data_IF_633433435097
#
_entry.id   IF_633433435097
#
_cell.length_a   1.000
_cell.length_b   1.000
_cell.length_c   1.000
_cell.angle_alpha   90.00
_cell.angle_beta   90.00
_cell.angle_gamma   90.00
#
_symmetry.space_group_name_H-M   'P 1'
#
loop_
_entity.id
_entity.type
_entity.pdbx_description
1 polymer ?
2 polymer ?
3 polymer ?
4 non-polymer ?
5 water ?
#
# COMPACT_ATOMS: atom_id res chain seq x y z
N UNK A 1 18.88 2.10 21.46
CA UNK A 1 18.10 3.36 21.38
C UNK A 1 16.91 3.27 22.36
N UNK A 2 15.85 4.07 22.14
CA UNK A 2 14.58 4.06 22.91
C UNK A 2 13.56 3.20 22.16
N UNK A 3 12.86 2.30 22.85
CA UNK A 3 11.83 1.41 22.26
C UNK A 3 10.45 1.99 22.58
N UNK A 4 9.59 2.09 21.56
CA UNK A 4 8.18 2.49 21.71
C UNK A 4 7.33 1.24 21.52
N UNK A 5 6.32 1.07 22.36
CA UNK A 5 5.39 -0.08 22.38
C UNK A 5 3.96 0.47 22.27
N UNK A 6 3.23 0.10 21.22
CA UNK A 6 1.88 0.64 20.93
C UNK A 6 0.84 -0.44 21.25
N UNK A 7 -0.28 -0.05 21.88
CA UNK A 7 -1.41 -0.96 22.20
C UNK A 7 -2.76 -0.23 22.05
N UNK A 8 -3.82 -0.95 21.63
CA UNK A 8 -3.71 -2.34 21.16
C UNK A 8 -3.07 -2.39 19.76
N UNK A 9 -2.63 -3.57 19.32
CA UNK A 9 -2.01 -3.75 17.98
C UNK A 9 -3.06 -3.45 16.89
N UNK A 10 -4.32 -3.77 17.13
CA UNK A 10 -5.43 -3.50 16.18
C UNK A 10 -6.74 -3.18 16.93
N UNK A 11 -7.45 -2.16 16.46
CA UNK A 11 -8.72 -1.61 17.02
C UNK A 11 -9.83 -1.80 15.98
N UNK A 12 -11.00 -2.28 16.39
CA UNK A 12 -12.21 -2.36 15.54
C UNK A 12 -13.33 -1.51 16.16
N UNK A 13 -13.65 -0.38 15.53
CA UNK A 13 -14.52 0.68 16.11
C UNK A 13 -15.61 1.07 15.09
N UNK A 14 -16.83 1.32 15.58
CA UNK A 14 -17.94 1.85 14.75
C UNK A 14 -17.74 3.35 14.53
N UNK A 15 -18.20 3.84 13.37
CA UNK A 15 -18.28 5.30 13.03
C UNK A 15 -19.01 6.03 14.16
N UNK A 16 -18.50 7.21 14.56
CA UNK A 16 -19.09 8.07 15.61
C UNK A 16 -18.48 7.82 16.98
N UNK A 17 -17.80 6.69 17.19
CA UNK A 17 -17.29 6.23 18.51
C UNK A 17 -15.95 6.91 18.84
N UNK A 18 -15.45 6.68 20.05
CA UNK A 18 -14.24 7.32 20.63
C UNK A 18 -13.20 6.22 20.93
N UNK A 19 -12.00 6.34 20.37
CA UNK A 19 -10.89 5.37 20.61
C UNK A 19 -9.69 6.08 21.24
N UNK A 20 -8.94 5.34 22.04
CA UNK A 20 -7.71 5.81 22.73
C UNK A 20 -6.56 4.85 22.36
N UNK A 21 -5.57 5.35 21.61
CA UNK A 21 -4.37 4.60 21.17
C UNK A 21 -3.22 4.94 22.12
N UNK A 22 -2.58 3.93 22.69
CA UNK A 22 -1.50 4.07 23.69
C UNK A 22 -0.13 3.88 23.03
N UNK A 23 0.87 4.62 23.50
CA UNK A 23 2.30 4.52 23.12
C UNK A 23 3.14 4.57 24.39
N UNK A 24 3.78 3.45 24.76
CA UNK A 24 4.63 3.30 25.97
C UNK A 24 6.10 3.42 25.54
N UNK A 25 6.88 4.24 26.25
CA UNK A 25 8.32 4.49 25.99
C UNK A 25 9.17 3.78 27.05
N UNK A 26 10.31 3.22 26.63
CA UNK A 26 11.29 2.49 27.47
C UNK A 26 12.15 3.50 28.26
N UNK A 27 12.13 4.77 27.86
CA UNK A 27 12.79 5.90 28.56
C UNK A 27 11.89 7.13 28.46
N UNK A 28 11.87 7.97 29.48
CA UNK A 28 11.05 9.21 29.54
C UNK A 28 11.41 10.14 28.37
N UNK A 29 10.40 10.68 27.68
CA UNK A 29 10.59 11.63 26.56
C UNK A 29 10.44 13.08 27.05
N UNK A 30 10.30 13.30 28.36
CA UNK A 30 10.11 14.66 28.96
C UNK A 30 11.47 15.23 29.36
N UNK A 31 11.92 16.28 28.67
CA UNK A 31 13.14 17.06 29.01
C UNK A 31 12.78 18.13 30.04
N UNK A 32 13.34 18.01 31.25
CA UNK A 32 13.12 18.90 32.41
C UNK A 32 13.42 20.36 32.04
N UNK A 33 14.44 20.60 31.22
CA UNK A 33 14.99 21.96 30.99
C UNK A 33 14.14 22.71 29.93
N UNK A 34 13.14 22.08 29.31
CA UNK A 34 12.15 22.78 28.44
C UNK A 34 10.72 22.26 28.66
N UNK A 35 10.52 21.19 29.44
CA UNK A 35 9.19 20.64 29.81
C UNK A 35 8.41 20.26 28.54
N UNK A 36 9.12 19.83 27.50
CA UNK A 36 8.51 19.31 26.25
C UNK A 36 8.64 17.78 26.25
N UNK A 37 7.65 17.12 25.64
CA UNK A 37 7.63 15.66 25.38
C UNK A 37 7.97 15.45 23.89
N UNK A 38 9.04 14.69 23.61
CA UNK A 38 9.63 14.48 22.26
C UNK A 38 8.92 13.29 21.60
N UNK A 39 7.62 13.43 21.33
CA UNK A 39 6.82 12.38 20.63
C UNK A 39 5.99 13.00 19.51
N UNK A 40 5.95 12.31 18.37
CA UNK A 40 5.08 12.62 17.21
C UNK A 40 4.22 11.39 16.91
N UNK A 41 3.01 11.66 16.39
CA UNK A 41 2.05 10.66 15.87
C UNK A 41 1.91 10.87 14.36
N UNK A 42 1.80 9.76 13.62
CA UNK A 42 1.58 9.74 12.16
C UNK A 42 0.34 8.90 11.86
N UNK A 43 -0.32 9.22 10.74
CA UNK A 43 -1.43 8.44 10.13
C UNK A 43 -0.96 7.92 8.77
N UNK A 44 -0.98 6.60 8.59
CA UNK A 44 -0.79 5.96 7.25
C UNK A 44 -2.12 5.32 6.80
N UNK A 45 -2.81 5.97 5.86
CA UNK A 45 -4.00 5.39 5.18
C UNK A 45 -3.54 4.32 4.19
N UNK A 46 -4.37 3.31 3.85
CA UNK A 46 -3.95 2.27 2.91
C UNK A 46 -3.56 2.91 1.57
N UNK A 47 -2.40 2.54 1.02
CA UNK A 47 -1.88 3.03 -0.28
C UNK A 47 -1.02 4.29 -0.16
N UNK A 48 -1.07 4.99 0.98
CA UNK A 48 -0.48 6.35 1.11
C UNK A 48 0.81 6.32 1.94
N UNK A 49 1.56 7.41 1.87
CA UNK A 49 2.71 7.74 2.75
C UNK A 49 2.19 8.12 4.14
N UNK A 50 2.96 7.90 5.22
CA UNK A 50 2.60 8.45 6.53
C UNK A 50 2.43 9.98 6.44
N UNK A 51 1.50 10.51 7.23
CA UNK A 51 1.11 11.94 7.30
C UNK A 51 1.21 12.38 8.77
N UNK A 52 1.86 13.52 9.04
CA UNK A 52 2.07 14.03 10.41
C UNK A 52 0.73 14.50 10.99
N UNK A 53 0.39 14.04 12.21
CA UNK A 53 -0.79 14.49 12.98
C UNK A 53 -0.34 15.40 14.12
N UNK A 54 0.47 14.86 15.03
CA UNK A 54 0.86 15.48 16.33
C UNK A 54 2.38 15.55 16.41
N UNK A 55 2.89 16.62 17.02
CA UNK A 55 4.30 16.74 17.46
C UNK A 55 4.34 17.38 18.85
N UNK A 56 5.46 17.23 19.55
CA UNK A 56 5.63 17.62 20.98
C UNK A 56 4.52 16.95 21.80
N UNK A 57 4.08 15.76 21.42
CA UNK A 57 3.08 14.91 22.12
C UNK A 57 1.65 15.47 22.00
N UNK A 58 1.44 16.78 21.97
CA UNK A 58 0.08 17.37 22.11
C UNK A 58 -0.24 18.45 21.06
N UNK A 59 0.70 18.85 20.20
CA UNK A 59 0.44 19.93 19.20
C UNK A 59 0.00 19.31 17.87
N UNK A 60 -1.21 19.67 17.42
CA UNK A 60 -1.76 19.32 16.09
C UNK A 60 -0.95 20.03 15.00
N UNK A 61 -0.52 19.29 13.97
CA UNK A 61 -0.08 19.85 12.67
C UNK A 61 -1.28 20.60 12.08
N UNK A 62 -1.06 21.76 11.45
CA UNK A 62 -2.17 22.57 10.87
C UNK A 62 -2.87 21.74 9.77
N UNK A 63 -4.21 21.80 9.74
CA UNK A 63 -5.06 21.02 8.83
C UNK A 63 -5.63 19.79 9.50
N UNK A 64 -5.01 19.34 10.58
CA UNK A 64 -5.46 18.16 11.37
C UNK A 64 -6.69 18.57 12.17
N UNK A 65 -7.84 17.90 11.96
CA UNK A 65 -9.07 18.18 12.73
C UNK A 65 -8.91 18.03 14.26
N UNK A 66 -9.75 18.75 15.00
CA UNK A 66 -9.68 18.86 16.48
C UNK A 66 -10.03 17.53 17.15
N UNK A 67 -10.63 16.58 16.42
CA UNK A 67 -11.08 15.30 17.02
C UNK A 67 -9.89 14.35 17.24
N UNK A 68 -8.74 14.59 16.58
CA UNK A 68 -7.44 13.97 16.92
C UNK A 68 -6.78 14.78 18.05
N UNK A 69 -6.59 14.18 19.23
CA UNK A 69 -5.94 14.79 20.41
C UNK A 69 -4.76 13.94 20.88
N UNK A 70 -3.57 14.53 20.92
CA UNK A 70 -2.37 13.92 21.54
C UNK A 70 -2.26 14.30 23.01
N UNK A 71 -1.85 13.35 23.84
CA UNK A 71 -1.82 13.52 25.32
C UNK A 71 -0.79 12.58 25.97
N UNK A 72 -0.57 12.79 27.25
CA UNK A 72 0.38 12.02 28.07
C UNK A 72 1.65 12.79 28.31
N UNK A 73 2.61 12.15 28.97
CA UNK A 73 3.87 12.76 29.45
C UNK A 73 4.79 11.64 29.92
N UNK A 74 6.10 11.84 29.83
CA UNK A 74 7.10 10.89 30.35
C UNK A 74 7.20 9.65 29.48
N UNK A 75 6.54 8.58 29.89
CA UNK A 75 6.60 7.23 29.24
C UNK A 75 5.23 6.83 28.70
N UNK A 76 4.15 7.53 29.06
CA UNK A 76 2.76 7.13 28.71
C UNK A 76 2.11 8.23 27.87
N UNK A 77 1.77 7.90 26.62
CA UNK A 77 1.15 8.81 25.65
C UNK A 77 -0.07 8.14 25.04
N UNK A 78 -1.05 8.95 24.64
CA UNK A 78 -2.31 8.52 23.98
C UNK A 78 -2.58 9.45 22.80
N UNK A 79 -3.10 8.89 21.71
CA UNK A 79 -3.79 9.62 20.63
C UNK A 79 -5.28 9.27 20.73
N UNK A 80 -6.11 10.24 21.08
CA UNK A 80 -7.59 10.08 21.16
C UNK A 80 -8.22 10.60 19.85
N UNK A 81 -9.05 9.76 19.22
CA UNK A 81 -9.94 10.10 18.07
C UNK A 81 -11.39 10.08 18.59
N UNK A 82 -12.03 11.26 18.69
CA UNK A 82 -13.23 11.53 19.52
C UNK A 82 -14.54 11.06 18.85
N UNK A 83 -14.66 11.18 17.51
CA UNK A 83 -15.79 10.59 16.76
C UNK A 83 -15.26 10.04 15.44
N UNK A 84 -14.89 8.76 15.44
CA UNK A 84 -14.17 8.10 14.32
C UNK A 84 -15.00 8.27 13.05
N UNK A 85 -14.39 8.81 11.99
CA UNK A 85 -14.92 8.79 10.60
C UNK A 85 -14.39 7.54 9.90
N UNK A 86 -15.06 7.12 8.82
CA UNK A 86 -14.65 5.95 8.00
C UNK A 86 -13.30 6.23 7.35
N UNK A 87 -13.02 7.51 7.02
CA UNK A 87 -11.75 7.94 6.37
C UNK A 87 -10.57 7.77 7.33
N UNK A 88 -10.83 7.59 8.64
CA UNK A 88 -9.78 7.44 9.68
C UNK A 88 -9.15 6.05 9.63
N UNK A 89 -9.78 5.08 8.95
CA UNK A 89 -9.15 3.75 8.69
C UNK A 89 -7.70 4.02 8.29
N UNK A 90 -6.76 3.44 9.02
CA UNK A 90 -5.31 3.69 8.86
C UNK A 90 -4.55 2.91 9.93
N UNK A 91 -3.23 2.81 9.76
CA UNK A 91 -2.28 2.42 10.83
C UNK A 91 -1.71 3.71 11.42
N UNK A 92 -1.82 3.87 12.73
CA UNK A 92 -1.33 5.05 13.50
C UNK A 92 -0.03 4.64 14.21
N UNK A 93 1.04 5.40 13.97
CA UNK A 93 2.40 5.20 14.53
C UNK A 93 2.78 6.38 15.44
N UNK A 94 3.42 6.08 16.57
CA UNK A 94 4.11 7.07 17.42
C UNK A 94 5.60 6.97 17.13
N UNK A 95 6.33 8.07 17.31
CA UNK A 95 7.78 8.20 17.01
C UNK A 95 8.39 9.16 18.04
N UNK A 96 9.50 8.76 18.66
CA UNK A 96 10.25 9.60 19.63
C UNK A 96 11.42 10.23 18.88
N UNK A 97 11.79 11.45 19.24
CA UNK A 97 12.97 12.16 18.68
C UNK A 97 13.77 12.78 19.82
N UNK A 98 13.64 12.18 21.01
CA UNK A 98 14.45 12.49 22.23
C UNK A 98 15.88 12.00 21.99
N UNK A 99 15.99 10.77 21.49
CA UNK A 99 17.22 10.17 20.95
C UNK A 99 17.01 10.01 19.43
N UNK A 100 17.86 9.22 18.78
CA UNK A 100 17.75 8.95 17.32
C UNK A 100 16.38 8.34 17.05
N UNK A 101 15.65 8.80 16.02
CA UNK A 101 14.26 8.41 15.85
C UNK A 101 14.09 6.89 15.94
N UNK A 102 13.06 6.47 16.68
CA UNK A 102 12.47 5.11 16.64
C UNK A 102 10.95 5.26 16.59
N UNK A 103 10.28 4.26 16.00
CA UNK A 103 8.81 4.18 15.85
C UNK A 103 8.29 3.03 16.71
N UNK A 104 7.07 3.17 17.22
CA UNK A 104 6.27 2.03 17.72
C UNK A 104 5.85 1.16 16.56
N UNK A 105 5.38 -0.06 16.84
CA UNK A 105 4.94 -1.03 15.82
C UNK A 105 3.64 -0.63 15.14
N UNK A 106 2.93 0.36 15.67
CA UNK A 106 1.69 0.90 15.08
C UNK A 106 0.44 0.25 15.65
N UNK A 107 -0.69 0.97 15.58
CA UNK A 107 -2.05 0.45 15.86
C UNK A 107 -2.88 0.52 14.57
N UNK A 108 -3.36 -0.62 14.10
CA UNK A 108 -4.27 -0.72 12.93
C UNK A 108 -5.71 -0.42 13.37
N UNK A 109 -6.26 0.73 12.94
CA UNK A 109 -7.67 1.13 13.18
C UNK A 109 -8.53 0.60 12.03
N UNK A 110 -9.41 -0.37 12.33
CA UNK A 110 -10.38 -0.98 11.39
C UNK A 110 -11.77 -0.47 11.73
N UNK A 111 -12.66 -0.38 10.73
CA UNK A 111 -14.06 0.10 10.90
C UNK A 111 -14.98 -1.11 11.01
N UNK A 112 -15.65 -1.25 12.16
CA UNK A 112 -16.78 -2.20 12.38
C UNK A 112 -18.04 -1.56 11.77
N UNK A 113 -18.66 -2.22 10.80
CA UNK A 113 -19.85 -1.71 10.10
C UNK A 113 -20.88 -2.85 9.98
N UNK A 114 -22.00 -2.60 9.31
CA UNK A 114 -23.09 -3.57 9.08
C UNK A 114 -22.70 -4.54 7.96
N UNK A 115 -23.23 -5.76 8.05
CA UNK A 115 -23.14 -6.82 7.00
C UNK A 115 -23.45 -6.20 5.64
N UNK A 116 -22.67 -6.54 4.63
CA UNK A 116 -22.97 -6.28 3.21
C UNK A 116 -22.63 -7.56 2.44
N UNK A 117 -23.61 -8.11 1.71
CA UNK A 117 -23.44 -9.35 0.91
C UNK A 117 -22.58 -9.01 -0.30
N UNK A 118 -21.68 -9.91 -0.76
CA UNK A 118 -20.92 -9.66 -1.97
C UNK A 118 -21.82 -9.61 -3.20
N UNK A 119 -21.49 -8.76 -4.17
CA UNK A 119 -21.88 -8.91 -5.60
C UNK A 119 -20.82 -9.80 -6.26
N UNK A 120 -21.25 -10.88 -6.93
CA UNK A 120 -20.32 -11.90 -7.48
C UNK A 120 -20.36 -11.83 -9.01
N UNK A 121 -19.18 -11.70 -9.63
CA UNK A 121 -18.98 -11.69 -11.09
C UNK A 121 -17.94 -12.75 -11.45
N UNK A 122 -18.08 -13.38 -12.61
CA UNK A 122 -17.09 -14.35 -13.15
C UNK A 122 -16.68 -13.90 -14.55
N UNK A 123 -15.39 -14.04 -14.88
CA UNK A 123 -14.78 -13.60 -16.16
C UNK A 123 -14.08 -14.79 -16.82
N UNK A 124 -14.50 -15.18 -18.04
CA UNK A 124 -13.75 -16.15 -18.83
C UNK A 124 -12.35 -15.66 -19.16
N UNK A 125 -11.39 -16.56 -19.48
CA UNK A 125 -10.14 -16.16 -20.09
C UNK A 125 -10.43 -15.40 -21.39
N UNK A 126 -9.74 -14.28 -21.60
CA UNK A 126 -9.69 -13.53 -22.87
C UNK A 126 -9.11 -14.41 -23.99
N UNK A 127 -9.54 -14.18 -25.23
CA UNK A 127 -9.00 -14.85 -26.44
C UNK A 127 -7.51 -14.48 -26.58
N UNK A 128 -7.17 -13.22 -26.33
CA UNK A 128 -5.77 -12.71 -26.26
C UNK A 128 -4.94 -13.68 -25.40
N UNK A 129 -5.38 -13.97 -24.16
CA UNK A 129 -4.62 -14.85 -23.22
C UNK A 129 -4.56 -16.28 -23.76
N UNK A 130 -5.64 -16.79 -24.36
CA UNK A 130 -5.69 -18.19 -24.85
C UNK A 130 -4.61 -18.42 -25.92
N UNK A 131 -4.28 -17.39 -26.73
CA UNK A 131 -3.14 -17.41 -27.68
C UNK A 131 -1.86 -17.83 -26.94
N UNK A 132 -1.65 -17.34 -25.71
CA UNK A 132 -0.40 -17.47 -24.91
C UNK A 132 -0.29 -18.87 -24.27
N UNK A 133 -1.27 -19.75 -24.46
CA UNK A 133 -1.18 -21.16 -24.02
C UNK A 133 -1.39 -21.35 -22.53
N UNK A 134 -1.95 -20.35 -21.86
CA UNK A 134 -2.37 -20.41 -20.42
C UNK A 134 -3.76 -19.76 -20.32
N UNK A 135 -4.57 -20.18 -19.34
CA UNK A 135 -5.96 -19.71 -19.11
C UNK A 135 -6.13 -19.32 -17.64
N UNK A 136 -6.69 -18.14 -17.40
CA UNK A 136 -6.98 -17.60 -16.05
C UNK A 136 -8.48 -17.29 -15.97
N UNK A 137 -9.18 -17.95 -15.06
CA UNK A 137 -10.62 -17.66 -14.78
C UNK A 137 -10.66 -16.85 -13.49
N UNK A 138 -11.34 -15.71 -13.53
CA UNK A 138 -11.36 -14.72 -12.42
C UNK A 138 -12.79 -14.62 -11.87
N UNK A 139 -12.92 -14.76 -10.56
CA UNK A 139 -14.17 -14.56 -9.79
C UNK A 139 -13.99 -13.35 -8.87
N UNK A 140 -14.92 -12.40 -8.94
CA UNK A 140 -14.92 -11.14 -8.14
C UNK A 140 -16.05 -11.18 -7.13
N UNK A 141 -15.69 -11.08 -5.84
CA UNK A 141 -16.59 -10.74 -4.72
C UNK A 141 -16.39 -9.26 -4.39
N UNK A 142 -17.41 -8.42 -4.64
CA UNK A 142 -17.31 -6.94 -4.56
C UNK A 142 -18.08 -6.38 -3.37
N UNK A 143 -17.47 -5.40 -2.67
CA UNK A 143 -18.10 -4.44 -1.72
C UNK A 143 -18.90 -5.20 -0.65
N UNK A 144 -18.22 -6.11 0.05
CA UNK A 144 -18.81 -7.01 1.08
C UNK A 144 -18.17 -6.77 2.46
N UNK A 145 -18.86 -7.25 3.51
CA UNK A 145 -18.46 -7.16 4.94
C UNK A 145 -19.25 -8.18 5.75
N UNK A 146 -18.61 -8.93 6.68
CA UNK A 146 -17.17 -8.83 6.95
C UNK A 146 -16.28 -9.57 5.95
N UNK A 147 -14.96 -9.55 6.21
CA UNK A 147 -13.86 -9.99 5.33
C UNK A 147 -13.95 -11.49 5.01
N UNK A 148 -14.40 -12.29 5.97
CA UNK A 148 -14.49 -13.78 5.88
C UNK A 148 -15.48 -14.19 4.78
N UNK A 149 -14.98 -14.88 3.76
CA UNK A 149 -15.76 -15.41 2.62
C UNK A 149 -15.14 -16.74 2.15
N UNK A 150 -15.97 -17.69 1.74
CA UNK A 150 -15.52 -18.97 1.13
C UNK A 150 -15.82 -18.90 -0.37
N UNK A 151 -14.80 -19.19 -1.19
CA UNK A 151 -14.90 -19.24 -2.68
C UNK A 151 -14.48 -20.63 -3.14
N UNK A 152 -15.37 -21.30 -3.89
CA UNK A 152 -15.16 -22.68 -4.40
C UNK A 152 -15.28 -22.68 -5.92
N UNK A 153 -14.31 -23.33 -6.57
CA UNK A 153 -14.23 -23.51 -8.04
C UNK A 153 -14.76 -24.88 -8.43
N UNK A 154 -15.68 -24.91 -9.41
CA UNK A 154 -16.21 -26.13 -10.06
C UNK A 154 -15.93 -26.06 -11.56
N UNK A 155 -15.27 -27.08 -12.09
CA UNK A 155 -15.04 -27.32 -13.55
C UNK A 155 -15.82 -28.59 -13.93
N UNK A 156 -16.81 -28.47 -14.82
CA UNK A 156 -17.73 -29.58 -15.21
C UNK A 156 -18.32 -30.19 -13.92
N UNK A 157 -18.65 -29.33 -12.95
CA UNK A 157 -19.38 -29.68 -11.69
C UNK A 157 -18.48 -30.49 -10.73
N UNK A 158 -17.16 -30.49 -10.94
CA UNK A 158 -16.17 -31.16 -10.05
C UNK A 158 -15.39 -30.09 -9.27
N UNK A 159 -15.45 -30.19 -7.95
CA UNK A 159 -14.78 -29.28 -6.98
C UNK A 159 -13.28 -29.24 -7.30
N UNK A 160 -12.71 -28.04 -7.42
CA UNK A 160 -11.27 -27.85 -7.74
C UNK A 160 -10.53 -27.65 -6.42
N UNK A 161 -9.25 -28.03 -6.38
CA UNK A 161 -8.36 -27.89 -5.21
C UNK A 161 -6.94 -27.61 -5.69
N UNK A 162 -6.24 -26.67 -5.05
CA UNK A 162 -4.79 -26.44 -5.22
C UNK A 162 -4.43 -25.72 -6.51
N UNK A 163 -5.38 -25.11 -7.21
CA UNK A 163 -5.10 -24.39 -8.50
C UNK A 163 -5.79 -23.02 -8.52
N UNK A 164 -6.06 -22.43 -7.36
CA UNK A 164 -6.65 -21.08 -7.24
C UNK A 164 -5.87 -20.26 -6.21
N UNK A 165 -5.70 -18.96 -6.48
CA UNK A 165 -5.11 -18.00 -5.52
C UNK A 165 -6.14 -16.90 -5.30
N UNK A 166 -6.31 -16.47 -4.04
CA UNK A 166 -7.19 -15.34 -3.66
C UNK A 166 -6.33 -14.13 -3.32
N UNK A 167 -6.87 -12.92 -3.56
CA UNK A 167 -6.30 -11.63 -3.14
C UNK A 167 -7.43 -10.74 -2.61
N UNK A 168 -7.31 -10.27 -1.37
CA UNK A 168 -8.32 -9.37 -0.73
C UNK A 168 -7.73 -7.95 -0.68
N UNK A 169 -8.57 -6.94 -0.88
CA UNK A 169 -8.24 -5.50 -0.72
C UNK A 169 -8.16 -5.14 0.77
N UNK A 170 -7.53 -4.02 1.09
CA UNK A 170 -7.67 -3.38 2.43
C UNK A 170 -9.13 -2.93 2.55
N UNK A 171 -9.60 -2.67 3.77
CA UNK A 171 -10.91 -2.03 3.98
C UNK A 171 -10.95 -0.73 3.18
N UNK A 172 -12.08 -0.42 2.54
CA UNK A 172 -12.29 0.79 1.71
C UNK A 172 -12.27 2.02 2.64
N UNK A 173 -11.61 3.12 2.23
CA UNK A 173 -11.48 4.39 2.98
C UNK A 173 -12.75 5.25 2.82
N UNK A 174 -13.77 4.75 2.12
CA UNK A 174 -15.04 5.47 1.83
C UNK A 174 -16.21 4.74 2.50
N UNK A 175 -16.52 3.51 2.06
CA UNK A 175 -17.71 2.72 2.47
C UNK A 175 -17.33 1.53 3.37
N UNK A 176 -16.04 1.30 3.64
CA UNK A 176 -15.52 0.37 4.67
C UNK A 176 -15.83 -1.10 4.35
N UNK A 177 -16.06 -1.45 3.09
CA UNK A 177 -16.24 -2.85 2.62
C UNK A 177 -14.89 -3.40 2.13
N UNK A 178 -14.88 -4.68 1.79
CA UNK A 178 -13.73 -5.35 1.13
C UNK A 178 -14.18 -5.84 -0.24
N UNK A 179 -13.23 -6.09 -1.12
CA UNK A 179 -13.41 -6.90 -2.35
C UNK A 179 -12.38 -8.04 -2.36
N UNK A 180 -12.71 -9.15 -3.02
CA UNK A 180 -11.84 -10.36 -3.09
C UNK A 180 -11.84 -10.86 -4.54
N UNK A 181 -10.67 -11.20 -5.05
CA UNK A 181 -10.48 -11.91 -6.34
C UNK A 181 -10.02 -13.34 -6.03
N UNK A 182 -10.65 -14.33 -6.65
CA UNK A 182 -10.17 -15.72 -6.75
C UNK A 182 -9.84 -15.98 -8.22
N UNK A 183 -8.61 -16.40 -8.51
CA UNK A 183 -8.12 -16.68 -9.88
C UNK A 183 -7.84 -18.18 -9.99
N UNK A 184 -8.57 -18.86 -10.89
CA UNK A 184 -8.34 -20.28 -11.22
C UNK A 184 -7.35 -20.31 -12.39
N UNK A 185 -6.21 -20.99 -12.21
CA UNK A 185 -5.13 -21.13 -13.21
C UNK A 185 -5.20 -22.54 -13.83
N UNK A 186 -5.48 -22.62 -15.13
CA UNK A 186 -5.50 -23.88 -15.92
C UNK A 186 -4.57 -23.73 -17.13
N UNK A 187 -4.09 -24.85 -17.67
CA UNK A 187 -3.48 -24.90 -19.03
C UNK A 187 -4.59 -24.60 -20.05
N UNK A 188 -4.24 -23.99 -21.18
CA UNK A 188 -5.15 -23.72 -22.32
C UNK A 188 -5.83 -25.04 -22.71
N UNK A 189 -5.07 -26.15 -22.74
CA UNK A 189 -5.55 -27.52 -23.01
C UNK A 189 -6.69 -27.90 -22.05
N UNK A 190 -6.41 -27.86 -20.73
CA UNK A 190 -7.35 -28.26 -19.66
C UNK A 190 -8.62 -27.39 -19.77
N UNK A 191 -8.47 -26.09 -20.02
CA UNK A 191 -9.60 -25.14 -20.18
C UNK A 191 -10.42 -25.49 -21.42
N UNK A 192 -9.75 -25.79 -22.54
CA UNK A 192 -10.42 -26.00 -23.84
C UNK A 192 -11.15 -27.35 -23.81
N UNK A 193 -10.69 -28.30 -22.99
CA UNK A 193 -11.21 -29.69 -22.95
C UNK A 193 -12.39 -29.81 -21.98
N UNK A 194 -12.60 -28.82 -21.10
CA UNK A 194 -13.76 -28.76 -20.18
C UNK A 194 -14.71 -27.65 -20.65
N UNK A 195 -15.94 -27.62 -20.11
CA UNK A 195 -17.08 -26.84 -20.68
C UNK A 195 -17.61 -25.81 -19.67
N UNK A 196 -17.91 -26.24 -18.44
CA UNK A 196 -18.68 -25.42 -17.45
C UNK A 196 -17.74 -24.97 -16.32
N UNK A 197 -17.70 -23.66 -16.09
CA UNK A 197 -16.81 -22.97 -15.12
C UNK A 197 -17.71 -22.20 -14.17
N UNK A 198 -17.67 -22.57 -12.88
CA UNK A 198 -18.58 -22.06 -11.83
C UNK A 198 -17.75 -21.62 -10.62
N UNK A 199 -18.10 -20.45 -10.09
CA UNK A 199 -17.59 -19.85 -8.84
C UNK A 199 -18.73 -19.86 -7.81
N UNK A 200 -18.50 -20.46 -6.64
CA UNK A 200 -19.54 -20.59 -5.58
C UNK A 200 -19.10 -19.80 -4.34
N UNK A 201 -19.86 -18.77 -3.97
CA UNK A 201 -19.51 -17.81 -2.89
C UNK A 201 -20.41 -18.06 -1.68
N UNK A 202 -19.80 -18.45 -0.56
CA UNK A 202 -20.44 -18.50 0.78
C UNK A 202 -19.93 -17.30 1.59
N UNK A 203 -20.86 -16.41 1.98
CA UNK A 203 -20.65 -15.22 2.86
C UNK A 203 -21.93 -15.00 3.67
N UNK A 204 -21.81 -14.46 4.88
CA UNK A 204 -22.86 -14.56 5.93
C UNK A 204 -24.06 -13.65 5.61
N UNK A 205 -23.89 -12.68 4.71
CA UNK A 205 -24.98 -11.77 4.28
C UNK A 205 -25.86 -12.37 3.19
N UNK A 206 -25.63 -13.64 2.81
CA UNK A 206 -26.40 -14.38 1.78
C UNK A 206 -27.23 -15.47 2.45
N UNK A 207 -28.54 -15.51 2.19
CA UNK A 207 -29.47 -16.59 2.65
C UNK A 207 -28.91 -17.97 2.26
N UNK A 208 -28.44 -18.13 1.03
CA UNK A 208 -27.75 -19.34 0.52
C UNK A 208 -26.56 -18.94 -0.35
N UNK A 209 -25.53 -19.82 -0.49
CA UNK A 209 -24.40 -19.54 -1.38
C UNK A 209 -24.84 -19.15 -2.80
N UNK A 210 -24.18 -18.14 -3.37
CA UNK A 210 -24.42 -17.65 -4.76
C UNK A 210 -23.36 -18.27 -5.67
N UNK A 211 -23.80 -18.79 -6.82
CA UNK A 211 -22.92 -19.40 -7.85
C UNK A 211 -23.02 -18.53 -9.11
N UNK A 212 -21.88 -18.12 -9.65
CA UNK A 212 -21.79 -17.50 -11.01
C UNK A 212 -21.01 -18.48 -11.89
N UNK A 213 -21.50 -18.70 -13.09
CA UNK A 213 -20.98 -19.74 -14.00
C UNK A 213 -21.13 -19.28 -15.46
N UNK A 214 -20.29 -19.85 -16.33
CA UNK A 214 -20.39 -19.73 -17.80
C UNK A 214 -19.96 -21.07 -18.39
N UNK A 215 -20.41 -21.34 -19.62
CA UNK A 215 -19.92 -22.43 -20.48
C UNK A 215 -18.95 -21.80 -21.48
N UNK A 216 -17.76 -22.39 -21.63
CA UNK A 216 -16.79 -22.01 -22.69
C UNK A 216 -17.54 -21.94 -24.02
N UNK A 217 -17.39 -20.84 -24.75
CA UNK A 217 -17.86 -20.70 -26.15
C UNK A 217 -19.24 -20.03 -26.27
N UNK A 218 -20.10 -20.14 -25.24
CA UNK A 218 -21.54 -19.77 -25.31
C UNK A 218 -21.72 -18.29 -24.91
N UNK A 219 -22.93 -17.76 -25.08
CA UNK A 219 -23.32 -16.33 -24.88
C UNK A 219 -24.76 -16.22 -24.38
N UNK B 1 4.67 25.09 -2.15
CA UNK B 1 4.31 23.75 -1.61
C UNK B 1 5.53 22.83 -1.73
N UNK B 2 5.72 21.95 -0.73
CA UNK B 2 6.84 20.98 -0.64
C UNK B 2 6.49 19.74 -1.49
N UNK B 3 7.46 19.25 -2.27
CA UNK B 3 7.34 18.01 -3.09
C UNK B 3 8.61 17.18 -2.93
N UNK B 4 8.48 15.88 -2.67
CA UNK B 4 9.61 14.91 -2.66
C UNK B 4 9.29 13.73 -3.59
N UNK B 5 10.27 13.34 -4.42
CA UNK B 5 10.18 12.11 -5.26
C UNK B 5 11.41 11.24 -4.98
N UNK B 6 11.19 10.04 -4.47
CA UNK B 6 12.24 8.98 -4.37
C UNK B 6 12.50 8.46 -5.78
N UNK B 7 13.77 8.14 -6.07
CA UNK B 7 14.20 7.37 -7.26
C UNK B 7 15.12 6.23 -6.78
N UNK B 8 14.88 5.01 -7.27
CA UNK B 8 15.62 3.81 -6.85
C UNK B 8 15.67 2.77 -7.96
N UNK B 9 16.39 1.64 -7.74
CA UNK B 9 16.63 0.68 -8.82
C UNK B 9 15.45 -0.25 -9.13
N UNK B 10 14.42 -0.26 -8.29
CA UNK B 10 13.30 -1.21 -8.39
C UNK B 10 13.73 -2.60 -7.94
N UNK B 11 14.78 -3.14 -8.55
CA UNK B 11 15.40 -4.46 -8.20
C UNK B 11 16.91 -4.34 -8.30
N UNK B 12 17.63 -4.90 -7.33
CA UNK B 12 19.10 -5.11 -7.39
C UNK B 12 19.40 -6.46 -6.72
N UNK B 13 20.60 -6.98 -6.93
CA UNK B 13 20.99 -8.33 -6.45
C UNK B 13 21.49 -8.27 -5.02
N UNK B 14 21.37 -9.39 -4.26
CA UNK B 14 22.03 -9.53 -2.97
C UNK B 14 23.52 -9.20 -3.07
N UNK B 15 24.03 -8.44 -2.09
CA UNK B 15 25.46 -8.03 -1.92
C UNK B 15 25.74 -6.70 -2.64
N UNK B 16 24.92 -6.32 -3.63
CA UNK B 16 25.09 -5.05 -4.38
C UNK B 16 24.79 -3.87 -3.45
N UNK B 17 25.16 -2.66 -3.87
CA UNK B 17 24.95 -1.42 -3.09
C UNK B 17 23.65 -0.76 -3.55
N UNK B 18 22.66 -0.65 -2.66
CA UNK B 18 21.43 0.13 -2.93
C UNK B 18 21.83 1.60 -3.01
N UNK B 19 21.37 2.31 -4.05
CA UNK B 19 21.57 3.77 -4.22
C UNK B 19 20.21 4.44 -4.44
N UNK B 20 19.78 5.26 -3.49
CA UNK B 20 18.48 5.97 -3.51
C UNK B 20 18.71 7.48 -3.68
N UNK B 21 17.86 8.15 -4.46
CA UNK B 21 17.90 9.61 -4.67
C UNK B 21 16.58 10.20 -4.19
N UNK B 22 16.67 11.24 -3.37
CA UNK B 22 15.54 12.12 -2.99
C UNK B 22 15.69 13.46 -3.70
N UNK B 23 14.78 13.77 -4.63
CA UNK B 23 14.67 15.06 -5.34
C UNK B 23 13.49 15.83 -4.75
N UNK B 24 13.72 17.08 -4.34
CA UNK B 24 12.73 17.91 -3.61
C UNK B 24 12.73 19.34 -4.16
N UNK B 25 11.55 19.96 -4.14
CA UNK B 25 11.32 21.41 -4.39
C UNK B 25 10.49 22.00 -3.24
N UNK B 26 10.47 23.34 -3.12
CA UNK B 26 9.66 24.09 -2.15
C UNK B 26 10.43 24.34 -0.86
N UNK B 27 11.64 23.76 -0.76
CA UNK B 27 12.61 23.98 0.33
C UNK B 27 14.01 23.64 -0.18
N UNK B 28 15.05 23.97 0.59
CA UNK B 28 16.47 23.81 0.19
C UNK B 28 17.33 23.53 1.44
N UNK B 29 18.40 22.75 1.30
CA UNK B 29 19.43 22.56 2.36
C UNK B 29 20.49 23.66 2.24
N UNK B 30 20.17 24.73 1.49
CA UNK B 30 20.85 26.06 1.55
C UNK B 30 20.32 26.82 2.78
N UNK B 31 19.03 26.70 3.08
CA UNK B 31 18.31 27.44 4.15
C UNK B 31 18.67 26.85 5.51
N UNK B 32 18.65 27.68 6.56
CA UNK B 32 18.96 27.28 7.95
C UNK B 32 17.82 26.42 8.51
N UNK B 33 18.16 25.32 9.20
CA UNK B 33 17.23 24.49 9.99
C UNK B 33 16.54 23.43 9.15
N UNK B 34 16.99 23.23 7.92
CA UNK B 34 16.37 22.32 6.94
C UNK B 34 17.22 21.06 6.82
N UNK B 35 16.56 19.92 6.59
CA UNK B 35 17.20 18.60 6.48
C UNK B 35 16.26 17.58 5.83
N UNK B 36 16.79 16.41 5.53
CA UNK B 36 16.04 15.30 4.88
C UNK B 36 16.32 14.02 5.65
N UNK B 37 15.26 13.25 5.92
CA UNK B 37 15.34 11.92 6.54
C UNK B 37 14.96 10.81 5.57
N UNK B 38 15.43 9.60 5.87
CA UNK B 38 15.04 8.36 5.16
C UNK B 38 14.38 7.41 6.16
N UNK B 39 13.26 6.81 5.75
CA UNK B 39 12.47 5.83 6.56
C UNK B 39 12.10 4.71 5.61
N UNK B 40 12.15 3.45 6.06
CA UNK B 40 11.74 2.29 5.23
C UNK B 40 10.65 1.49 5.94
N UNK B 41 9.93 0.68 5.15
CA UNK B 41 8.73 -0.11 5.55
C UNK B 41 8.65 -1.37 4.69
N UNK B 42 9.00 -2.56 5.24
CA UNK B 42 8.66 -3.82 4.58
C UNK B 42 7.13 -3.97 4.40
N UNK B 43 6.70 -4.76 3.41
CA UNK B 43 5.26 -5.05 3.13
C UNK B 43 4.56 -5.52 4.42
N UNK B 44 3.52 -4.78 4.83
CA UNK B 44 2.68 -5.10 6.00
C UNK B 44 3.39 -4.97 7.34
N UNK B 45 4.67 -4.52 7.36
CA UNK B 45 5.41 -4.22 8.62
C UNK B 45 5.38 -2.71 8.88
N UNK B 46 6.06 -2.27 9.95
CA UNK B 46 6.08 -0.87 10.42
C UNK B 46 7.28 -0.10 9.88
N UNK B 47 7.58 1.03 10.50
CA UNK B 47 8.52 2.06 10.00
C UNK B 47 9.87 1.92 10.71
N UNK B 48 10.96 1.98 9.96
CA UNK B 48 12.34 1.99 10.51
C UNK B 48 13.05 3.22 9.97
N UNK B 49 13.56 4.09 10.85
CA UNK B 49 14.36 5.28 10.45
C UNK B 49 15.75 4.79 10.05
N UNK B 50 16.32 5.38 8.98
CA UNK B 50 17.65 5.00 8.42
C UNK B 50 18.71 6.08 8.70
N UNK B 51 18.50 7.32 8.28
CA UNK B 51 19.51 8.40 8.39
C UNK B 51 18.92 9.78 8.10
N UNK B 52 19.49 10.82 8.71
CA UNK B 52 19.16 12.24 8.44
C UNK B 52 20.42 12.99 7.98
N UNK B 53 20.25 13.95 7.07
CA UNK B 53 21.31 14.92 6.68
C UNK B 53 20.71 16.32 6.76
N UNK B 54 21.47 17.29 7.26
CA UNK B 54 21.01 18.69 7.47
C UNK B 54 21.82 19.70 6.64
N UNK B 55 21.38 20.96 6.63
CA UNK B 55 22.03 22.10 5.94
C UNK B 55 23.50 22.24 6.36
N UNK B 56 23.86 21.82 7.57
CA UNK B 56 25.24 21.87 8.11
C UNK B 56 26.11 20.76 7.48
N UNK B 57 25.48 19.83 6.76
CA UNK B 57 26.10 18.58 6.24
C UNK B 57 26.44 17.65 7.41
N UNK B 58 25.76 17.81 8.55
CA UNK B 58 25.82 16.85 9.69
C UNK B 58 25.01 15.61 9.31
N UNK B 59 25.57 14.42 9.53
CA UNK B 59 24.97 13.11 9.15
C UNK B 59 24.74 12.26 10.41
N UNK B 60 23.50 11.77 10.58
CA UNK B 60 23.04 10.95 11.73
C UNK B 60 22.45 9.63 11.19
N UNK B 61 22.98 8.50 11.67
CA UNK B 61 22.72 7.15 11.14
C UNK B 61 22.02 6.30 12.21
N UNK B 62 21.08 5.47 11.77
CA UNK B 62 20.56 4.31 12.53
C UNK B 62 21.76 3.52 13.08
N UNK B 63 21.85 3.34 14.39
CA UNK B 63 23.02 2.74 15.07
C UNK B 63 23.22 1.29 14.62
N UNK B 64 22.14 0.52 14.43
CA UNK B 64 22.20 -0.91 14.02
C UNK B 64 22.75 -1.01 12.59
N UNK B 65 22.37 -0.11 11.68
CA UNK B 65 22.71 -0.20 10.24
C UNK B 65 23.90 0.71 9.90
N UNK B 66 24.37 1.50 10.86
CA UNK B 66 25.36 2.60 10.67
C UNK B 66 26.44 2.20 9.66
N UNK B 67 27.13 1.09 9.91
CA UNK B 67 28.35 0.67 9.15
C UNK B 67 28.04 0.39 7.68
N UNK B 68 26.76 0.26 7.30
CA UNK B 68 26.36 -0.05 5.90
C UNK B 68 25.78 1.19 5.21
N UNK B 69 25.48 2.26 5.96
CA UNK B 69 24.80 3.48 5.45
C UNK B 69 25.82 4.56 5.06
N UNK B 70 25.50 5.30 4.00
CA UNK B 70 26.11 6.60 3.61
C UNK B 70 24.98 7.52 3.15
N UNK B 71 24.96 8.76 3.64
CA UNK B 71 24.00 9.81 3.22
C UNK B 71 24.81 11.05 2.81
N UNK B 72 24.37 11.76 1.78
CA UNK B 72 25.06 12.95 1.21
C UNK B 72 24.05 13.86 0.51
N UNK B 73 24.49 15.05 0.13
CA UNK B 73 23.71 16.00 -0.70
C UNK B 73 24.65 16.51 -1.80
N UNK B 74 24.09 17.18 -2.82
CA UNK B 74 24.88 17.84 -3.91
C UNK B 74 25.10 19.29 -3.51
N UNK B 75 25.90 20.02 -4.30
CA UNK B 75 26.27 21.45 -4.05
C UNK B 75 25.03 22.34 -4.24
N UNK B 76 24.11 21.96 -5.14
CA UNK B 76 22.86 22.70 -5.44
C UNK B 76 21.85 22.52 -4.28
N UNK B 77 22.09 21.52 -3.42
CA UNK B 77 21.32 21.22 -2.18
C UNK B 77 19.83 21.00 -2.51
N UNK B 78 19.56 20.42 -3.68
CA UNK B 78 18.20 20.10 -4.20
C UNK B 78 17.98 18.58 -4.19
N UNK B 79 19.02 17.79 -3.90
CA UNK B 79 18.99 16.31 -3.97
C UNK B 79 19.79 15.72 -2.80
N UNK B 80 19.22 14.69 -2.17
CA UNK B 80 19.85 13.92 -1.06
C UNK B 80 19.96 12.47 -1.52
N UNK B 81 21.08 11.82 -1.17
CA UNK B 81 21.41 10.43 -1.58
C UNK B 81 21.54 9.56 -0.34
N UNK B 82 21.10 8.30 -0.42
CA UNK B 82 21.33 7.27 0.61
C UNK B 82 21.89 6.03 -0.07
N UNK B 83 23.03 5.53 0.42
CA UNK B 83 23.60 4.22 0.04
C UNK B 83 23.32 3.24 1.18
N UNK B 84 23.03 1.99 0.82
CA UNK B 84 23.09 0.80 1.72
C UNK B 84 23.93 -0.26 1.02
N UNK B 85 25.07 -0.63 1.61
CA UNK B 85 26.01 -1.64 1.06
C UNK B 85 25.54 -3.04 1.38
N UNK B 86 26.00 -4.04 0.63
CA UNK B 86 25.84 -5.48 0.93
C UNK B 86 24.38 -5.81 1.25
N UNK B 87 23.43 -5.38 0.40
CA UNK B 87 21.98 -5.60 0.64
C UNK B 87 21.72 -7.11 0.74
N UNK B 88 20.71 -7.48 1.53
CA UNK B 88 20.21 -8.87 1.73
C UNK B 88 18.69 -8.81 1.57
N UNK B 89 17.99 -9.94 1.71
CA UNK B 89 16.52 -10.05 1.50
C UNK B 89 15.79 -9.12 2.47
N UNK B 90 16.28 -8.98 3.70
CA UNK B 90 15.65 -8.17 4.78
C UNK B 90 15.63 -6.67 4.45
N UNK B 91 16.35 -6.24 3.41
CA UNK B 91 16.45 -4.81 2.97
C UNK B 91 15.39 -4.52 1.90
N UNK B 92 14.74 -5.56 1.39
CA UNK B 92 13.50 -5.44 0.60
C UNK B 92 12.49 -4.64 1.43
N UNK B 93 12.06 -3.48 0.94
CA UNK B 93 11.07 -2.61 1.60
C UNK B 93 10.67 -1.47 0.68
N UNK B 94 9.68 -0.68 1.10
CA UNK B 94 9.38 0.67 0.55
C UNK B 94 10.28 1.66 1.28
N UNK B 95 11.00 2.50 0.54
CA UNK B 95 11.93 3.54 1.06
C UNK B 95 11.32 4.92 0.81
N UNK B 96 11.11 5.68 1.88
CA UNK B 96 10.63 7.07 1.88
C UNK B 96 11.78 8.03 2.22
N UNK B 97 11.83 9.18 1.54
CA UNK B 97 12.54 10.39 2.03
C UNK B 97 11.48 11.38 2.54
N UNK B 98 11.87 12.25 3.46
CA UNK B 98 10.96 13.16 4.19
C UNK B 98 11.67 14.49 4.46
N UNK B 99 10.96 15.61 4.34
CA UNK B 99 11.41 16.92 4.88
C UNK B 99 11.39 16.81 6.41
N UNK B 100 12.54 17.03 7.05
CA UNK B 100 12.65 17.14 8.52
C UNK B 100 11.95 18.43 8.96
N UNK B 101 11.40 18.45 10.16
CA UNK B 101 10.54 19.54 10.68
C UNK B 101 11.31 20.84 10.70
N UNK B 102 10.68 21.91 10.20
CA UNK B 102 11.25 23.29 10.07
C UNK B 102 11.98 23.67 11.36
N UNK B 103 13.13 24.33 11.21
CA UNK B 103 14.01 24.88 12.27
C UNK B 103 14.50 23.77 13.22
N UNK B 104 15.25 22.80 12.64
CA UNK B 104 16.15 21.88 13.37
C UNK B 104 15.33 21.00 14.33
N UNK B 105 14.25 20.40 13.83
CA UNK B 105 13.32 19.53 14.62
C UNK B 105 13.25 18.14 13.98
N UNK B 106 13.75 17.07 14.65
CA UNK B 106 13.89 15.75 14.03
C UNK B 106 12.64 14.85 14.09
N UNK B 107 11.47 15.38 13.69
CA UNK B 107 10.31 14.57 13.22
C UNK B 107 10.11 14.85 11.72
N UNK B 108 9.25 14.08 11.06
CA UNK B 108 9.14 14.00 9.58
C UNK B 108 7.85 14.72 9.12
N UNK B 109 7.98 15.95 8.64
CA UNK B 109 6.88 16.89 8.37
C UNK B 109 6.13 16.47 7.10
N UNK B 110 6.83 16.30 5.98
CA UNK B 110 6.23 15.86 4.69
C UNK B 110 7.03 14.68 4.13
N UNK B 111 6.33 13.62 3.71
CA UNK B 111 6.90 12.36 3.16
C UNK B 111 6.69 12.31 1.64
N UNK B 112 7.68 11.82 0.89
CA UNK B 112 7.53 11.43 -0.53
C UNK B 112 6.70 10.16 -0.68
N UNK B 113 6.28 9.83 -1.91
CA UNK B 113 5.38 8.68 -2.22
C UNK B 113 6.06 7.36 -1.85
N UNK B 114 7.39 7.30 -1.96
CA UNK B 114 8.15 6.08 -1.63
C UNK B 114 8.34 5.21 -2.85
N UNK B 115 9.53 4.65 -3.00
CA UNK B 115 9.92 3.70 -4.07
C UNK B 115 10.09 2.32 -3.42
N UNK B 116 9.57 1.28 -4.08
CA UNK B 116 9.68 -0.14 -3.65
C UNK B 116 11.03 -0.70 -4.15
N UNK B 117 11.77 -1.38 -3.26
CA UNK B 117 13.11 -1.97 -3.55
C UNK B 117 13.04 -3.46 -3.21
N UNK B 118 13.25 -4.32 -4.22
CA UNK B 118 13.28 -5.80 -4.09
C UNK B 118 14.73 -6.28 -4.22
N UNK B 119 15.20 -7.03 -3.22
CA UNK B 119 16.53 -7.68 -3.25
C UNK B 119 16.31 -9.13 -3.72
N UNK B 120 16.70 -9.40 -4.95
CA UNK B 120 16.46 -10.68 -5.68
C UNK B 120 17.51 -10.84 -6.78
N UNK B 121 17.89 -12.09 -7.05
CA UNK B 121 18.78 -12.49 -8.18
C UNK B 121 17.95 -12.76 -9.44
N UNK B 122 16.61 -12.76 -9.34
CA UNK B 122 15.71 -13.11 -10.47
C UNK B 122 15.68 -11.94 -11.45
N UNK B 123 15.42 -12.20 -12.74
CA UNK B 123 15.49 -11.15 -13.80
C UNK B 123 14.14 -10.43 -13.92
N UNK B 124 14.21 -9.16 -14.28
CA UNK B 124 13.05 -8.29 -14.58
C UNK B 124 12.26 -8.88 -15.74
N UNK B 125 10.93 -8.86 -15.63
CA UNK B 125 9.98 -9.33 -16.67
C UNK B 125 8.77 -8.39 -16.67
N UNK B 126 8.35 -7.98 -17.87
CA UNK B 126 7.25 -7.04 -18.08
C UNK B 126 5.92 -7.78 -18.08
N UNK B 127 4.81 -7.14 -17.67
CA UNK B 127 3.52 -7.81 -17.59
C UNK B 127 2.88 -7.99 -18.96
N UNK B 128 2.15 -9.09 -19.12
CA UNK B 128 1.04 -9.24 -20.10
C UNK B 128 -0.21 -8.63 -19.46
N UNK B 129 -0.99 -7.87 -20.24
CA UNK B 129 -2.26 -7.23 -19.79
C UNK B 129 -3.41 -7.81 -20.61
N UNK B 130 -4.46 -8.28 -19.94
CA UNK B 130 -5.59 -8.99 -20.57
C UNK B 130 -6.89 -8.34 -20.11
N UNK B 131 -7.86 -8.12 -21.03
CA UNK B 131 -9.14 -7.53 -20.67
C UNK B 131 -9.95 -8.55 -19.86
N UNK B 132 -10.66 -8.10 -18.83
CA UNK B 132 -11.76 -8.86 -18.19
C UNK B 132 -13.07 -8.22 -18.67
N UNK B 133 -13.65 -8.78 -19.73
CA UNK B 133 -14.81 -8.20 -20.46
C UNK B 133 -16.04 -8.24 -19.57
N UNK B 134 -16.86 -7.16 -19.54
CA UNK B 134 -18.12 -7.18 -18.79
C UNK B 134 -19.16 -8.14 -19.39
N UNK B 135 -19.81 -8.94 -18.53
CA UNK B 135 -20.83 -9.97 -18.88
C UNK B 135 -22.04 -9.31 -19.55
N UNK B 136 -22.68 -10.01 -20.49
CA UNK B 136 -23.77 -9.48 -21.35
C UNK B 136 -24.81 -10.59 -21.64
N UNK B 142 -28.41 -3.75 -13.35
CA UNK B 142 -28.13 -2.59 -12.48
C UNK B 142 -26.67 -2.20 -12.50
N UNK B 143 -25.78 -3.16 -12.18
CA UNK B 143 -24.31 -2.97 -12.01
C UNK B 143 -23.57 -4.02 -12.83
N UNK B 144 -22.59 -3.59 -13.63
CA UNK B 144 -21.64 -4.45 -14.36
C UNK B 144 -20.26 -4.34 -13.70
N UNK B 145 -19.42 -5.35 -13.90
CA UNK B 145 -17.99 -5.35 -13.52
C UNK B 145 -17.15 -5.63 -14.77
N UNK B 146 -16.03 -4.93 -14.91
CA UNK B 146 -15.02 -5.15 -15.98
C UNK B 146 -13.65 -4.90 -15.34
N UNK B 147 -12.56 -5.19 -16.04
CA UNK B 147 -11.22 -5.07 -15.46
C UNK B 147 -10.11 -5.49 -16.39
N UNK B 148 -8.89 -5.57 -15.84
CA UNK B 148 -7.65 -5.97 -16.55
C UNK B 148 -6.87 -6.94 -15.66
N UNK B 149 -6.55 -8.11 -16.20
CA UNK B 149 -5.64 -9.11 -15.58
C UNK B 149 -4.21 -8.71 -15.95
N UNK B 150 -3.39 -8.36 -14.96
CA UNK B 150 -1.97 -7.96 -15.15
C UNK B 150 -1.09 -9.11 -14.66
N UNK B 151 -0.46 -9.83 -15.59
CA UNK B 151 0.04 -11.21 -15.36
C UNK B 151 1.51 -11.36 -15.78
N UNK B 152 2.27 -12.08 -14.95
CA UNK B 152 3.61 -12.66 -15.26
C UNK B 152 4.65 -11.54 -15.35
N UNK B 153 4.75 -10.73 -14.29
CA UNK B 153 5.73 -9.62 -14.17
C UNK B 153 6.59 -9.78 -12.91
N UNK B 154 7.81 -9.28 -12.96
CA UNK B 154 8.74 -9.25 -11.82
C UNK B 154 9.71 -8.09 -12.00
N UNK B 155 10.04 -7.31 -10.93
CA UNK B 155 9.42 -7.43 -9.61
C UNK B 155 8.18 -6.52 -9.49
N UNK B 156 7.66 -6.41 -8.27
CA UNK B 156 6.69 -5.35 -7.88
C UNK B 156 7.38 -4.00 -8.03
N UNK B 157 6.65 -2.89 -8.27
CA UNK B 157 5.21 -2.94 -8.49
C UNK B 157 4.78 -2.66 -9.94
N UNK B 158 3.53 -3.01 -10.26
CA UNK B 158 2.79 -2.39 -11.40
C UNK B 158 1.88 -1.31 -10.81
N UNK B 159 1.71 -0.22 -11.56
CA UNK B 159 0.75 0.86 -11.27
C UNK B 159 -0.42 0.70 -12.25
N UNK B 160 -1.66 0.66 -11.76
CA UNK B 160 -2.87 0.59 -12.63
C UNK B 160 -3.70 1.86 -12.41
N UNK B 161 -4.07 2.50 -13.52
CA UNK B 161 -5.07 3.61 -13.58
C UNK B 161 -6.11 3.26 -14.65
N UNK B 162 -7.30 3.87 -14.54
CA UNK B 162 -8.39 3.72 -15.54
C UNK B 162 -8.66 5.09 -16.17
N UNK B 163 -8.65 5.15 -17.52
CA UNK B 163 -8.90 6.38 -18.30
C UNK B 163 -7.95 7.49 -17.83
N UNK B 164 -6.65 7.19 -17.87
CA UNK B 164 -5.53 8.08 -17.45
C UNK B 164 -5.87 8.85 -16.17
N UNK B 165 -6.51 8.18 -15.20
CA UNK B 165 -6.78 8.73 -13.86
C UNK B 165 -8.14 9.40 -13.74
N UNK B 166 -8.87 9.54 -14.85
CA UNK B 166 -10.22 10.17 -14.93
C UNK B 166 -11.25 9.31 -14.16
N UNK B 167 -11.06 7.98 -14.17
CA UNK B 167 -11.98 6.98 -13.54
C UNK B 167 -11.32 6.42 -12.27
N UNK B 168 -11.90 6.67 -11.09
CA UNK B 168 -11.36 6.23 -9.78
C UNK B 168 -12.43 5.58 -8.90
N UNK B 169 -13.68 6.08 -8.90
CA UNK B 169 -14.79 5.53 -8.09
C UNK B 169 -15.07 4.08 -8.49
N UNK B 170 -15.20 3.19 -7.51
CA UNK B 170 -15.47 1.76 -7.72
C UNK B 170 -14.27 0.98 -8.22
N UNK B 171 -13.11 1.60 -8.42
CA UNK B 171 -11.89 0.89 -8.90
C UNK B 171 -11.33 0.10 -7.73
N UNK B 172 -11.01 -1.18 -7.97
CA UNK B 172 -10.37 -2.08 -6.97
C UNK B 172 -9.17 -2.73 -7.65
N UNK B 173 -7.96 -2.37 -7.23
CA UNK B 173 -6.68 -2.96 -7.70
C UNK B 173 -6.15 -3.86 -6.59
N UNK B 174 -6.20 -5.17 -6.79
CA UNK B 174 -5.90 -6.19 -5.76
C UNK B 174 -4.40 -6.19 -5.49
N UNK B 175 -3.96 -6.53 -4.27
CA UNK B 175 -2.57 -6.85 -4.01
C UNK B 175 -2.11 -7.98 -4.94
N UNK B 176 -0.90 -7.86 -5.47
CA UNK B 176 -0.21 -8.90 -6.25
C UNK B 176 -0.14 -10.19 -5.41
N UNK B 177 -0.26 -11.35 -6.07
CA UNK B 177 0.08 -12.67 -5.48
C UNK B 177 1.21 -13.27 -6.31
N UNK B 178 2.21 -13.83 -5.65
CA UNK B 178 3.34 -14.55 -6.30
C UNK B 178 2.80 -15.91 -6.77
N UNK B 179 2.95 -16.21 -8.06
CA UNK B 179 2.52 -17.50 -8.66
C UNK B 179 3.67 -18.51 -8.51
N UNK B 180 3.38 -19.80 -8.74
CA UNK B 180 4.34 -20.93 -8.60
C UNK B 180 5.55 -20.72 -9.51
N UNK B 181 5.40 -19.91 -10.57
CA UNK B 181 6.45 -19.54 -11.55
C UNK B 181 7.45 -18.55 -10.95
N UNK B 182 7.15 -17.93 -9.80
CA UNK B 182 7.97 -16.83 -9.23
C UNK B 182 7.65 -15.47 -9.83
N UNK B 183 6.56 -15.37 -10.60
CA UNK B 183 6.08 -14.11 -11.24
C UNK B 183 4.77 -13.66 -10.56
N UNK B 184 4.62 -12.35 -10.36
CA UNK B 184 3.44 -11.72 -9.73
C UNK B 184 2.32 -11.63 -10.76
N UNK B 185 1.07 -11.66 -10.29
CA UNK B 185 -0.17 -11.45 -11.08
C UNK B 185 -1.20 -10.70 -10.23
N UNK B 186 -1.88 -9.71 -10.81
CA UNK B 186 -3.05 -9.08 -10.15
C UNK B 186 -4.11 -8.71 -11.20
N UNK B 187 -5.33 -8.49 -10.74
CA UNK B 187 -6.42 -7.89 -11.53
C UNK B 187 -6.75 -6.51 -10.95
N UNK B 188 -7.06 -5.55 -11.81
CA UNK B 188 -7.73 -4.26 -11.48
C UNK B 188 -9.14 -4.32 -12.05
N UNK B 189 -10.15 -4.19 -11.20
CA UNK B 189 -11.58 -4.30 -11.57
C UNK B 189 -12.25 -2.96 -11.25
N UNK B 190 -13.29 -2.61 -12.02
CA UNK B 190 -14.16 -1.44 -11.76
C UNK B 190 -15.62 -1.88 -11.94
N UNK B 191 -16.52 -1.38 -11.07
CA UNK B 191 -17.99 -1.56 -11.21
C UNK B 191 -18.58 -0.27 -11.79
N UNK B 192 -19.47 -0.42 -12.76
CA UNK B 192 -20.11 0.69 -13.51
C UNK B 192 -21.59 0.37 -13.65
N UNK B 193 -22.43 1.37 -14.00
CA UNK B 193 -23.79 1.10 -14.50
C UNK B 193 -23.79 0.23 -15.78
N UNK B 194 -24.61 -0.81 -15.79
CA UNK B 194 -24.95 -1.60 -17.01
C UNK B 194 -25.26 -0.66 -18.18
N UNK B 195 -26.01 0.41 -17.90
CA UNK B 195 -26.54 1.40 -18.88
C UNK B 195 -25.40 2.26 -19.48
N UNK B 196 -24.17 2.14 -18.97
CA UNK B 196 -22.99 2.89 -19.45
C UNK B 196 -22.16 2.05 -20.43
N UNK B 197 -22.42 0.73 -20.49
CA UNK B 197 -21.58 -0.22 -21.28
C UNK B 197 -21.56 0.17 -22.77
N UNK B 198 -22.65 0.70 -23.32
CA UNK B 198 -22.75 1.08 -24.74
C UNK B 198 -21.89 2.29 -25.10
N UNK B 199 -21.68 3.25 -24.19
CA UNK B 199 -21.22 4.63 -24.50
C UNK B 199 -19.84 4.94 -23.89
N UNK B 200 -19.68 4.79 -22.57
CA UNK B 200 -18.44 5.14 -21.83
C UNK B 200 -17.30 4.21 -22.27
N UNK B 201 -16.09 4.75 -22.45
CA UNK B 201 -14.85 3.97 -22.80
C UNK B 201 -14.08 3.65 -21.52
N UNK B 202 -13.60 2.41 -21.42
CA UNK B 202 -12.88 1.86 -20.26
C UNK B 202 -11.52 1.35 -20.75
N UNK B 203 -10.47 2.14 -20.51
CA UNK B 203 -9.07 1.81 -20.87
C UNK B 203 -8.31 1.65 -19.55
N UNK B 204 -7.61 0.53 -19.35
CA UNK B 204 -6.70 0.36 -18.18
C UNK B 204 -5.29 0.73 -18.61
N UNK B 205 -4.66 1.62 -17.84
CA UNK B 205 -3.27 2.10 -18.05
C UNK B 205 -2.40 1.33 -17.07
N UNK B 206 -1.49 0.49 -17.56
CA UNK B 206 -0.66 -0.44 -16.74
C UNK B 206 0.82 -0.09 -16.96
N UNK B 207 1.47 0.39 -15.91
CA UNK B 207 2.87 0.89 -15.94
C UNK B 207 3.70 -0.06 -15.06
N UNK B 208 4.81 -0.57 -15.61
CA UNK B 208 5.81 -1.39 -14.87
C UNK B 208 7.18 -0.76 -15.08
N UNK B 209 7.58 0.11 -14.16
CA UNK B 209 8.81 0.95 -14.25
C UNK B 209 10.01 0.05 -14.57
N UNK B 210 10.32 -1.00 -13.76
CA UNK B 210 11.56 -1.74 -13.91
C UNK B 210 11.82 -2.34 -15.30
N UNK B 211 10.77 -2.61 -16.07
CA UNK B 211 10.85 -3.20 -17.43
C UNK B 211 10.55 -2.15 -18.50
N UNK B 212 10.34 -0.89 -18.11
CA UNK B 212 9.95 0.21 -19.02
C UNK B 212 8.78 -0.25 -19.90
N UNK B 213 7.75 -0.84 -19.29
CA UNK B 213 6.52 -1.35 -19.96
C UNK B 213 5.38 -0.37 -19.67
N UNK B 214 4.65 0.04 -20.72
CA UNK B 214 3.46 0.90 -20.59
C UNK B 214 2.43 0.39 -21.61
N UNK B 215 1.41 -0.33 -21.13
CA UNK B 215 0.32 -0.93 -21.95
C UNK B 215 -0.99 -0.22 -21.59
N UNK B 216 -1.81 0.08 -22.60
CA UNK B 216 -3.19 0.61 -22.45
C UNK B 216 -4.10 -0.43 -23.11
N UNK B 217 -5.10 -0.94 -22.38
CA UNK B 217 -6.05 -1.96 -22.88
C UNK B 217 -7.47 -1.40 -22.82
N UNK B 218 -8.11 -1.29 -23.99
CA UNK B 218 -9.56 -1.00 -24.13
C UNK B 218 -10.31 -2.28 -23.75
N UNK B 219 -11.13 -2.22 -22.71
CA UNK B 219 -12.02 -3.33 -22.24
C UNK B 219 -13.42 -3.02 -22.75
N UNK B 220 -13.97 -3.89 -23.60
CA UNK B 220 -15.31 -3.68 -24.21
C UNK B 220 -16.11 -4.96 -24.12
N UNK B 221 -17.47 -4.88 -24.12
CA UNK B 221 -18.30 -6.08 -24.16
C UNK B 221 -17.89 -7.00 -25.32
N UNK B 222 -17.74 -8.30 -25.04
CA UNK B 222 -17.14 -9.34 -25.94
C UNK B 222 -18.07 -9.58 -27.14
N UNK B 223 -17.52 -10.17 -28.22
CA UNK B 223 -18.23 -10.53 -29.48
C UNK B 223 -18.38 -12.05 -29.61
N UNK B 224 -19.61 -12.53 -29.82
CA UNK B 224 -19.99 -13.97 -29.86
C UNK B 224 -19.74 -14.54 -31.27
C UNK C 1 18.28 12.45 29.53
N UNK C 2 19.15 13.32 29.02
CA UNK C 2 18.76 14.57 28.26
C UNK C 2 18.70 14.26 26.76
N UNK C 3 18.01 15.09 25.94
CA UNK C 3 17.92 14.87 24.50
C UNK C 3 19.29 14.74 23.81
N UNK C 4 19.42 13.71 22.97
CA UNK C 4 20.51 13.54 21.97
C UNK C 4 19.85 13.25 20.62
N UNK C 5 19.16 14.25 20.02
CA UNK C 5 18.40 14.05 18.78
C UNK C 5 19.29 13.84 17.54
N UNK C 6 18.69 13.32 16.47
CA UNK C 6 19.32 13.14 15.14
C UNK C 6 19.34 14.47 14.40
N UNK C 7 19.89 15.52 15.05
CA UNK C 7 19.76 16.94 14.67
C UNK C 7 20.91 17.76 15.26
N UNK C 8 21.53 18.71 14.50
CA UNK C 8 22.56 19.60 15.05
C UNK C 8 22.14 20.31 16.34
N UNK C 9 23.08 20.50 17.29
CA UNK C 9 22.88 21.22 18.57
C UNK C 9 22.27 22.61 18.30
X LIG D 1 2.36 -4.92 -7.85
#
# INVERSE_FOLDING_TARGET
>A
DIELSQSPSSLAVSVGEKVTLSCKSSQSLLYSNNQKNYLAWYQQKPGQSPKLLIYWASTRESGVPDRFTGSGSGTDFTLTISSVKAEDLAVYYCQQYYNYPTFGGGTKLEIKRTVAAPSVFIFPPSDEQLKSGTASVVCLLNNFYPREAKVQWKVDNALQSGNSQESVTEQDSKDSTYSLSSTLTLSKADYEKHKVYACEVTHQGLSSPVTKSFNRGEC
>B
EVKLQESGPGILQPSQTLSLTCSFSGFSLNTYGMGVGWIRQPSGKGLEWLANIWWTDDKYYNSVLKSRLTISKDTFNNQVFLKISSVDTADTATYYCAQLAYHDNPWFAYWGQGTLVTVSSASTKGPSVFPLAPSSKSTSGGTAALGCLVKDYFPEPVTVSWNSGALTSGVHTFPAVLQSSGLYSLSSVVTVPSSSLGTQTYICNVNHKPSNTKVDKKVEPKSCHHHHHH
>C
XAPAPAAPA
>D hetero
1 CL CL
#
